data_IF_120588722514
#
_entry.id   IF_120588722514
#
_cell.length_a   1.000
_cell.length_b   1.000
_cell.length_c   1.000
_cell.angle_alpha   90.00
_cell.angle_beta   90.00
_cell.angle_gamma   90.00
#
_symmetry.space_group_name_H-M   'P 1'
#
loop_
_entity.id
_entity.type
_entity.pdbx_description
1 polymer ?
#
# COMPACT_ATOMS: atom_id res chain seq x y z
N UNK A 1 11.64 1.72 -7.76
CA UNK A 1 11.99 1.52 -6.69
C UNK A 1 12.44 0.22 -6.57
N UNK A 2 13.51 -0.22 -5.72
CA UNK A 2 13.75 -1.04 -5.27
C UNK A 2 13.20 -1.61 -3.78
N UNK A 3 14.12 -3.35 -3.59
CA UNK A 3 13.66 -3.57 -2.13
C UNK A 3 14.55 -2.96 -1.34
N UNK A 4 15.50 -2.32 -1.56
CA UNK A 4 16.32 -1.63 -0.40
C UNK A 4 15.42 -0.50 -0.05
N UNK A 5 14.54 0.20 -0.45
CA UNK A 5 14.03 1.80 -0.39
C UNK A 5 12.83 1.23 0.27
N UNK A 6 12.47 0.00 0.05
CA UNK A 6 10.96 -0.26 0.81
C UNK A 6 11.80 -0.86 1.91
N UNK A 7 12.59 -1.14 2.34
CA UNK A 7 13.06 -1.87 3.40
C UNK A 7 13.33 -0.39 4.41
N UNK A 8 14.05 0.59 3.56
CA UNK A 8 14.07 2.01 4.54
C UNK A 8 13.31 2.61 5.11
N UNK A 9 11.68 2.30 4.27
CA UNK A 9 10.61 3.31 4.53
C UNK A 9 10.07 2.41 5.99
N UNK A 10 10.03 0.95 5.67
CA UNK A 10 9.57 -0.24 6.86
C UNK A 10 10.02 0.36 8.02
N UNK A 11 11.50 0.68 8.21
CA UNK A 11 12.00 1.13 9.07
C UNK A 11 11.96 2.58 9.90
N UNK A 12 11.98 3.06 8.93
CA UNK A 12 11.67 4.63 9.26
C UNK A 12 9.98 5.26 9.84
N UNK A 13 9.00 4.34 9.41
CA UNK A 13 7.61 4.39 9.46
C UNK A 13 7.47 4.07 10.78
N UNK A 14 6.13 5.00 11.67
CA UNK A 14 6.14 5.01 13.29
C UNK A 14 5.58 3.73 13.52
N UNK A 15 6.12 3.04 14.61
CA UNK A 15 5.40 1.23 14.82
C UNK A 15 4.22 0.74 15.29
N UNK A 16 3.37 2.02 15.16
CA UNK A 16 1.76 2.02 14.97
C UNK A 16 1.36 2.15 13.50
N UNK A 17 2.19 2.64 12.32
CA UNK A 17 1.65 2.31 11.17
C UNK A 17 1.36 0.99 10.57
N UNK A 18 0.30 1.15 10.22
CA UNK A 18 -0.55 -0.04 9.29
C UNK A 18 0.58 -0.77 8.26
N UNK A 19 0.97 -1.84 8.37
CA UNK A 19 1.58 -2.82 7.58
C UNK A 19 1.16 -3.86 6.28
N UNK A 20 0.49 -3.66 5.77
CA UNK A 20 -0.24 -4.75 4.89
C UNK A 20 0.34 -5.68 4.55
N UNK A 21 0.34 -7.06 5.04
CA UNK A 21 0.69 -8.26 4.71
C UNK A 21 1.14 -8.68 3.23
N UNK A 22 2.38 -8.57 2.32
CA UNK A 22 1.62 -9.05 0.83
C UNK A 22 1.93 -7.73 0.18
N UNK A 23 1.97 -6.36 0.55
CA UNK A 23 0.98 -5.11 -0.31
C UNK A 23 2.98 -4.43 -0.05
N UNK A 24 4.10 -5.07 0.16
CA UNK A 24 5.15 -4.13 0.71
C UNK A 24 5.84 -3.40 -0.98
N UNK A 25 5.59 -4.06 -2.11
CA UNK A 25 6.17 -3.57 -2.67
C UNK A 25 5.71 -2.37 -3.63
N UNK A 26 4.28 -2.06 -2.65
CA UNK A 26 3.78 -0.72 -3.36
C UNK A 26 3.84 0.14 -2.31
N UNK A 27 4.71 0.04 -1.32
CA UNK A 27 5.14 0.96 -0.57
C UNK A 27 5.74 2.18 -1.49
N UNK A 28 5.73 3.37 -1.30
CA UNK A 28 6.37 4.89 -1.81
C UNK A 28 7.31 5.57 -1.40
N UNK A 29 6.72 5.27 0.16
CA UNK A 29 7.14 6.18 0.87
C UNK A 29 6.74 6.13 2.72
N UNK A 30 7.02 6.87 3.12
CA UNK A 30 6.58 7.41 5.06
C UNK A 30 6.40 9.06 4.80
N UNK A 31 5.21 9.31 5.52
CA UNK A 31 4.74 10.56 5.20
C UNK A 31 4.94 11.38 6.40
N UNK A 32 4.82 12.84 6.86
CA UNK A 32 5.73 13.24 8.19
C UNK A 32 4.57 12.95 9.53
N UNK A 33 3.70 12.20 9.20
CA UNK A 33 3.15 11.55 10.58
C UNK A 33 3.78 10.01 10.86
N UNK A 34 4.69 9.31 9.78
CA UNK A 34 5.14 8.07 10.29
C UNK A 34 3.94 6.70 9.25
N UNK A 35 3.46 7.66 8.72
CA UNK A 35 2.40 6.47 8.50
C UNK A 35 3.11 6.36 6.55
N UNK A 36 2.58 4.93 6.31
CA UNK A 36 3.31 3.97 5.19
C UNK A 36 2.78 4.54 4.09
N UNK A 37 3.18 4.98 3.14
CA UNK A 37 2.41 5.38 1.65
C UNK A 37 2.35 4.13 0.81
N UNK A 38 1.03 3.76 0.18
CA UNK A 38 0.76 2.49 -0.77
C UNK A 38 0.46 3.48 -2.21
N UNK A 39 1.04 3.23 -2.97
CA UNK A 39 0.44 3.13 -4.60
C UNK A 39 -0.58 2.60 -4.68
N UNK A 40 -1.64 3.22 -5.39
CA UNK A 40 -3.04 2.59 -5.84
C UNK A 40 -2.36 1.64 -7.34
N UNK A 41 -2.16 1.86 -7.72
CA UNK A 41 -1.80 1.38 -9.24
C UNK A 41 -1.00 0.12 -8.76
N UNK A 42 0.16 0.15 -7.71
CA UNK A 42 0.80 -0.78 -7.45
C UNK A 42 0.18 -1.88 -6.93
N UNK A 43 -0.73 -1.47 -5.65
CA UNK A 43 -1.54 -2.61 -5.35
C UNK A 43 -2.48 -3.49 -6.30
N UNK A 44 -2.76 -3.07 -7.32
CA UNK A 44 -4.03 -3.53 -8.43
C UNK A 44 -3.20 -4.08 -9.00
N UNK A 45 -1.88 -4.27 -9.34
CA UNK A 45 -0.72 -4.65 -10.21
C UNK A 45 -0.20 -6.20 -9.08
N UNK A 46 -0.16 -5.83 -8.07
CA UNK A 46 -0.23 -7.34 -7.38
C UNK A 46 -1.06 -8.36 -7.24
N UNK A 47 -2.74 -7.51 -7.06
CA UNK A 47 -3.62 -8.15 -7.14
C UNK A 47 -3.56 -9.01 -8.23
N UNK A 48 -3.42 -8.27 -9.38
CA UNK A 48 -4.15 -9.20 -11.10
C UNK A 48 -2.87 -10.19 -11.21
N UNK A 49 -1.57 -9.81 -10.79
CA UNK A 49 -0.40 -10.92 -10.60
C UNK A 49 -0.17 -11.84 -9.59
N UNK A 50 -0.63 -11.56 -8.16
CA UNK A 50 -0.52 -12.70 -7.45
C UNK A 50 -2.00 -13.69 -7.31
N UNK A 51 -3.36 -12.66 -7.47
CA UNK A 51 -4.60 -13.54 -7.00
C UNK A 51 -5.11 -13.89 -7.91
N UNK A 52 -4.65 -13.59 -9.56
CA UNK A 52 -5.51 -13.55 -10.63
C UNK A 52 -6.83 -12.60 -11.12
N UNK A 53 -6.49 -11.93 -10.37
CA UNK A 53 -7.90 -10.37 -10.32
C UNK A 53 -7.87 -9.84 -11.80
N UNK A 54 -8.98 -9.31 -12.36
CA UNK A 54 -8.70 -8.04 -13.11
C UNK A 54 -8.43 -6.96 -12.74
N UNK A 55 -8.30 -5.87 -13.28
CA UNK A 55 -7.95 -4.69 -12.66
C UNK A 55 -8.92 -3.65 -12.21
N UNK A 56 -10.33 -4.62 -12.41
CA UNK A 56 -11.35 -3.66 -11.79
C UNK A 56 -11.61 -4.38 -10.45
N UNK A 57 -11.75 -6.14 -10.52
CA UNK A 57 -12.00 -6.55 -9.08
C UNK A 57 -10.59 -6.12 -8.07
N UNK A 58 -9.49 -5.87 -8.79
CA UNK A 58 -8.61 -5.57 -7.72
C UNK A 58 -8.83 -4.53 -7.31
N UNK A 59 -8.87 -3.58 -7.73
CA UNK A 59 -9.70 -2.22 -7.25
C UNK A 59 -11.08 -2.35 -6.86
N UNK A 60 -11.93 -3.10 -6.99
CA UNK A 60 -12.91 -2.82 -5.72
C UNK A 60 -12.41 -3.67 -5.00
N UNK A 61 -11.57 -4.54 -4.96
CA UNK A 61 -11.18 -5.14 -3.35
C UNK A 61 -10.41 -4.28 -2.72
N UNK A 62 -9.49 -3.38 -2.62
CA UNK A 62 -8.51 -2.47 -2.28
C UNK A 62 -9.52 -1.55 -1.75
N UNK A 63 -10.89 -0.79 -2.34
CA UNK A 63 -11.40 -0.22 -1.74
C UNK A 63 -12.46 -0.44 -0.70
N UNK A 64 -12.53 -1.89 -0.40
CA UNK A 64 -13.47 -2.58 0.46
C UNK A 64 -12.54 -2.76 1.41
N UNK A 65 -11.24 -3.43 0.97
CA UNK A 65 -10.59 -4.44 2.06
C UNK A 65 -9.43 -3.32 2.97
N UNK A 66 -8.61 -2.25 2.28
CA UNK A 66 -7.66 -1.17 2.35
C UNK A 66 -8.06 0.03 2.48
N UNK A 67 -9.01 0.55 1.96
CA UNK A 67 -9.03 2.36 2.21
C UNK A 67 -10.44 2.60 2.91
N UNK A 68 -11.71 0.92 3.02
CA UNK A 68 -12.60 0.93 3.76
C UNK A 68 -12.07 0.73 5.28
N UNK A 69 -10.62 0.42 5.34
CA UNK A 69 -10.53 0.01 7.07
C UNK A 69 -9.36 1.40 7.38
N UNK A 70 -10.37 2.81 7.33
CA UNK A 70 -9.68 3.92 7.85
C UNK A 70 -8.38 4.20 7.18
N UNK A 71 -8.16 4.53 5.81
CA UNK A 71 -7.60 5.07 5.15
C UNK A 71 -7.03 6.68 5.51
N UNK A 72 -5.88 6.82 5.95
CA UNK A 72 -5.59 7.97 6.75
C UNK A 72 -5.40 7.76 8.47
N UNK A 73 -5.44 6.66 8.35
CA UNK A 73 -4.96 6.49 10.16
C UNK A 73 -3.90 5.05 10.58
N UNK A 74 -2.90 5.22 10.28
CA UNK A 74 -1.94 4.25 10.19
C UNK A 74 -1.26 4.29 8.94
N UNK A 75 -1.94 4.92 8.23
CA UNK A 75 -1.47 4.78 6.30
C UNK A 75 -2.15 5.31 5.49
N UNK A 76 -1.56 5.42 4.13
CA UNK A 76 -2.13 6.79 3.47
C UNK A 76 -1.90 5.92 1.90
N UNK A 77 -2.73 5.75 1.12
CA UNK A 77 -2.98 5.42 -0.47
C UNK A 77 -3.03 6.40 -1.17
N UNK A 78 -1.73 6.82 -2.06
CA UNK A 78 -1.77 7.43 -3.09
C UNK A 78 -2.43 6.86 -4.57
N UNK A 79 -2.98 7.65 -4.83
CA UNK A 79 -3.66 7.65 -6.66
C UNK A 79 -3.30 8.13 -7.37
N UNK A 80 -2.53 7.51 -8.44
CA UNK A 80 -1.44 7.95 -9.38
C UNK A 80 -2.11 7.57 -10.83
N UNK A 81 -3.21 6.97 -10.70
CA UNK A 81 -3.90 6.42 -12.10
C UNK A 81 -5.49 6.99 -12.22
#
# INVERSE_FOLDING_TARGET
MNTQDIEYYLDCCDPKAIRFDGLDEAVIGVDHEGQLCYLHSKMVDIFMSRDDMTDIEAMEWIDFNVIGTNAGVGFTVVFDD
#
